data_IF_617705681627
#
_entry.id   IF_617705681627
#
_cell.length_a   1.000
_cell.length_b   1.000
_cell.length_c   1.000
_cell.angle_alpha   90.00
_cell.angle_beta   90.00
_cell.angle_gamma   90.00
#
_symmetry.space_group_name_H-M   'P 1'
#
loop_
_entity.id
_entity.type
_entity.pdbx_description
1 polymer ?
#
# COMPACT_ATOMS: atom_id res chain seq x y z
N UNK A 1 19.88 -2.29 15.52
CA UNK A 1 19.97 -3.31 14.77
C UNK A 1 20.64 -4.58 14.52
N UNK A 2 19.92 -5.24 15.23
CA UNK A 2 20.26 -6.64 15.88
C UNK A 2 19.48 -7.76 14.66
N UNK A 3 18.56 -7.25 14.25
CA UNK A 3 17.49 -8.14 13.68
C UNK A 3 17.94 -8.86 11.92
N UNK A 4 19.00 -8.26 11.24
CA UNK A 4 19.66 -8.47 10.11
C UNK A 4 20.31 -9.71 9.98
N UNK A 5 21.28 -10.04 10.76
CA UNK A 5 21.58 -11.26 10.78
C UNK A 5 21.07 -12.76 10.90
N UNK A 6 19.76 -12.47 11.29
CA UNK A 6 19.34 -13.89 11.49
C UNK A 6 18.59 -14.08 9.73
N UNK A 7 18.76 -13.67 9.12
CA UNK A 7 18.41 -14.01 7.81
C UNK A 7 19.26 -14.83 6.58
N UNK A 8 20.71 -14.47 6.84
CA UNK A 8 21.56 -15.15 6.60
C UNK A 8 21.53 -16.72 6.47
N UNK A 9 20.86 -17.47 7.54
CA UNK A 9 21.42 -18.94 7.64
C UNK A 9 20.02 -19.94 7.48
N UNK A 10 19.07 -19.56 7.57
CA UNK A 10 17.91 -20.14 7.35
C UNK A 10 17.14 -20.19 5.68
N UNK A 11 17.80 -19.73 4.91
CA UNK A 11 17.33 -19.28 3.37
C UNK A 11 18.28 -20.54 2.66
N UNK A 12 19.38 -20.87 3.61
CA UNK A 12 20.65 -21.95 2.42
C UNK A 12 20.17 -23.20 2.44
N UNK A 13 19.36 -23.76 2.75
CA UNK A 13 18.32 -24.61 2.61
C UNK A 13 17.44 -24.66 1.65
N UNK A 14 17.12 -23.85 1.75
CA UNK A 14 15.79 -23.47 0.39
C UNK A 14 16.07 -24.06 -1.29
N UNK A 15 15.86 -25.66 -1.71
CA UNK A 15 16.00 -26.23 -2.43
C UNK A 15 16.54 -26.05 -3.56
N UNK A 16 17.63 -26.04 -4.35
CA UNK A 16 18.33 -25.69 -5.59
C UNK A 16 17.10 -25.51 -6.79
N UNK A 17 16.68 -24.75 -7.09
CA UNK A 17 15.76 -24.54 -8.05
C UNK A 17 14.39 -24.08 -7.66
N UNK A 18 14.04 -23.91 -6.59
CA UNK A 18 13.40 -22.42 -6.32
C UNK A 18 13.48 -20.62 -6.77
N UNK A 19 12.10 -20.61 -7.78
CA UNK A 19 12.66 -19.15 -8.03
C UNK A 19 12.06 -18.58 -6.89
N UNK A 20 12.87 -17.21 -6.41
CA UNK A 20 13.25 -16.52 -5.06
C UNK A 20 11.54 -15.89 -5.11
N UNK A 21 10.95 -15.70 -3.89
CA UNK A 21 9.42 -15.33 -4.14
C UNK A 21 9.53 -13.68 -3.89
N UNK A 22 9.17 -12.88 -5.20
CA UNK A 22 9.38 -11.72 -4.88
C UNK A 22 8.24 -11.05 -3.87
N UNK A 23 8.33 -9.64 -3.44
CA UNK A 23 7.71 -8.89 -2.70
C UNK A 23 7.42 -7.52 -2.75
N UNK A 24 6.73 -7.01 -3.11
CA UNK A 24 6.66 -5.45 -3.51
C UNK A 24 6.28 -4.74 -2.46
N UNK A 25 6.60 -4.30 -2.27
CA UNK A 25 6.41 -3.04 -0.73
C UNK A 25 6.53 -1.13 -1.59
N UNK A 26 5.86 -0.32 -1.51
CA UNK A 26 5.25 0.99 -1.84
C UNK A 26 5.08 2.12 -0.48
N UNK A 27 6.05 2.36 -0.68
CA UNK A 27 5.93 3.46 0.37
C UNK A 27 6.01 5.03 -0.15
N UNK A 28 5.13 5.93 0.38
CA UNK A 28 4.90 7.18 0.40
C UNK A 28 4.79 8.06 1.30
N UNK A 29 5.58 9.25 0.82
CA UNK A 29 6.27 10.14 1.89
C UNK A 29 5.35 11.75 1.72
N UNK A 30 4.68 12.26 2.28
CA UNK A 30 4.38 13.88 1.47
C UNK A 30 5.25 14.80 1.78
N UNK A 31 5.16 16.41 1.07
CA UNK A 31 5.67 17.38 1.64
C UNK A 31 7.42 17.35 0.48
N UNK A 32 7.70 16.86 -0.08
CA UNK A 32 8.35 16.46 -0.86
C UNK A 32 10.05 16.56 -0.38
N UNK A 33 10.69 16.55 -0.76
CA UNK A 33 12.00 16.35 -0.30
C UNK A 33 13.61 17.55 -0.50
N UNK A 34 14.37 17.67 0.51
CA UNK A 34 15.13 19.23 0.45
C UNK A 34 16.19 19.04 -0.75
N UNK A 35 15.93 19.93 -1.50
CA UNK A 35 16.57 20.73 -2.78
C UNK A 35 17.09 21.76 -2.55
N UNK A 36 18.12 21.72 -1.77
CA UNK A 36 18.43 22.87 -2.16
C UNK A 36 19.43 23.46 -3.62
N UNK A 37 19.52 24.66 -3.86
CA UNK A 37 19.80 24.87 -5.28
C UNK A 37 21.50 24.78 -5.56
N UNK A 38 22.10 24.44 -6.26
CA UNK A 38 23.62 23.80 -6.10
C UNK A 38 24.62 24.79 -5.71
N UNK A 39 24.47 26.12 -5.98
CA UNK A 39 24.77 27.12 -5.25
C UNK A 39 24.61 27.76 -3.83
N UNK A 40 23.83 27.06 -3.15
CA UNK A 40 23.52 27.28 -1.54
C UNK A 40 24.23 26.71 -0.92
N UNK A 41 24.95 27.03 0.13
CA UNK A 41 26.02 25.67 1.34
C UNK A 41 25.23 24.92 1.54
N UNK A 42 24.01 24.69 1.67
CA UNK A 42 23.60 23.78 1.88
C UNK A 42 22.94 22.35 1.04
N UNK A 43 23.29 22.26 -0.49
CA UNK A 43 23.18 21.90 -0.96
C UNK A 43 24.28 20.10 -0.83
N UNK A 44 25.98 20.46 -0.32
CA UNK A 44 26.54 19.60 -0.28
C UNK A 44 25.75 18.60 0.32
N UNK A 45 25.88 19.29 1.78
CA UNK A 45 24.85 18.15 3.05
C UNK A 45 23.82 17.62 3.00
N UNK A 46 22.68 18.56 2.46
CA UNK A 46 21.40 18.40 3.04
C UNK A 46 20.08 17.70 1.24
N UNK A 47 21.46 17.98 0.26
CA UNK A 47 20.63 17.48 -1.04
C UNK A 47 19.64 16.44 -1.27
N UNK A 48 18.89 15.78 -1.44
CA UNK A 48 17.57 14.46 -1.05
C UNK A 48 18.57 13.32 -1.97
N UNK A 49 19.15 13.91 -3.11
CA UNK A 49 19.79 12.93 -3.88
C UNK A 49 21.62 13.01 -3.56
N UNK A 50 21.60 11.55 -3.23
CA UNK A 50 23.01 11.50 -2.89
C UNK A 50 24.05 12.24 -4.20
N UNK A 51 25.26 12.93 -3.32
CA UNK A 51 26.21 13.33 -5.31
C UNK A 51 27.16 12.17 -5.83
N UNK A 52 27.41 12.54 -7.23
CA UNK A 52 27.99 11.09 -7.66
C UNK A 52 26.73 10.51 -8.59
N UNK A 53 27.24 9.21 -9.17
CA UNK A 53 26.25 8.54 -10.07
C UNK A 53 27.42 7.24 -10.35
N UNK A 54 26.52 6.09 -10.43
CA UNK A 54 27.16 4.68 -10.56
C UNK A 54 26.95 4.02 -9.22
N UNK A 55 28.13 3.25 -8.70
CA UNK A 55 28.25 2.85 -7.67
C UNK A 55 29.00 3.80 -6.65
N UNK A 56 29.23 4.66 -7.33
CA UNK A 56 30.64 5.49 -6.25
C UNK A 56 29.33 6.96 -5.94
N UNK A 57 28.58 6.89 -5.50
CA UNK A 57 27.62 7.98 -4.96
C UNK A 57 28.09 8.21 -3.51
N UNK A 58 28.57 9.56 -3.02
CA UNK A 58 28.13 9.73 -1.33
C UNK A 58 26.55 10.07 -0.77
N UNK A 59 26.56 9.62 -0.15
CA UNK A 59 24.91 10.00 0.97
C UNK A 59 25.57 11.08 1.30
N UNK A 60 24.18 12.11 1.18
CA UNK A 60 24.24 13.47 2.37
C UNK A 60 23.26 13.16 3.64
N UNK A 61 23.59 13.89 4.29
CA UNK A 61 22.49 13.70 5.59
C UNK A 61 21.69 13.59 5.23
N UNK A 62 20.78 13.59 4.47
CA UNK A 62 19.36 13.10 4.34
C UNK A 62 19.52 11.43 4.46
N UNK A 63 20.68 10.53 3.37
CA UNK A 63 20.95 9.27 3.77
C UNK A 63 21.60 8.55 3.98
N UNK A 64 21.76 9.12 4.85
CA UNK A 64 23.07 8.58 6.30
C UNK A 64 22.72 7.61 6.68
N UNK A 65 21.75 7.86 7.64
CA UNK A 65 20.89 6.05 7.99
C UNK A 65 21.02 5.38 7.07
N UNK A 66 20.76 4.89 5.98
CA UNK A 66 20.66 4.06 4.49
C UNK A 66 22.46 3.49 4.22
N UNK A 67 23.45 4.37 4.50
CA UNK A 67 24.83 3.49 4.53
C UNK A 67 24.96 2.43 4.83
N UNK A 68 24.22 1.48 5.82
CA UNK A 68 24.06 0.04 5.79
C UNK A 68 23.24 -1.40 4.86
N UNK A 69 22.60 -0.12 4.16
CA UNK A 69 21.86 -0.50 2.75
C UNK A 69 22.46 -0.63 1.65
N UNK A 70 23.72 0.68 1.55
CA UNK A 70 24.19 0.57 0.47
C UNK A 70 23.83 -0.22 -0.67
N UNK A 71 24.57 -1.73 -0.40
CA UNK A 71 24.94 -2.63 -1.60
C UNK A 71 23.21 -2.87 -1.92
N UNK A 72 22.21 -2.88 -1.24
CA UNK A 72 21.22 -3.48 -1.05
C UNK A 72 20.38 -2.11 -2.35
N UNK A 73 20.45 -0.59 -2.43
CA UNK A 73 20.15 0.33 -2.48
C UNK A 73 19.92 1.04 -3.87
N UNK A 74 19.11 1.12 -4.74
CA UNK A 74 19.62 1.91 -6.49
C UNK A 74 18.79 3.37 -5.59
N UNK A 75 19.47 4.24 -6.05
CA UNK A 75 18.33 6.02 -6.18
C UNK A 75 18.85 6.11 -7.70
N UNK A 76 17.21 6.57 -7.77
CA UNK A 76 16.60 7.28 -9.52
C UNK A 76 16.11 8.20 -8.94
N UNK A 77 17.07 9.16 -9.52
CA UNK A 77 16.70 10.99 -10.09
C UNK A 77 16.27 10.58 -11.56
N UNK A 78 15.95 11.95 -11.61
CA UNK A 78 15.63 12.49 -13.08
C UNK A 78 13.75 11.43 -13.97
N UNK A 79 13.28 11.27 -12.86
CA UNK A 79 11.57 10.63 -13.25
C UNK A 79 10.99 11.91 -12.85
N UNK A 80 10.36 11.92 -13.80
CA UNK A 80 8.91 12.92 -13.24
C UNK A 80 7.47 12.08 -14.20
N UNK A 81 6.38 12.93 -12.82
CA UNK A 81 4.86 12.47 -13.99
C UNK A 81 4.51 13.92 -14.37
N UNK A 82 4.30 13.43 -15.89
CA UNK A 82 4.03 14.15 -16.91
C UNK A 82 2.48 15.30 -16.60
N UNK A 83 1.62 13.81 -16.15
CA UNK A 83 0.33 14.54 -15.82
C UNK A 83 0.38 15.05 -14.07
N UNK A 84 0.91 14.76 -13.28
CA UNK A 84 1.21 15.25 -12.10
C UNK A 84 1.82 17.05 -12.26
N UNK A 85 2.40 17.28 -13.25
CA UNK A 85 2.24 18.65 -13.20
C UNK A 85 1.70 19.68 -13.11
N UNK A 86 0.38 18.94 -13.72
CA UNK A 86 -0.83 20.02 -13.89
C UNK A 86 -1.46 20.14 -12.69
N UNK A 87 -1.23 19.13 -11.53
CA UNK A 87 -1.62 19.35 -10.87
C UNK A 87 -1.53 19.85 -9.19
N UNK A 88 -2.38 20.63 -8.42
CA UNK A 88 -1.55 21.03 -7.32
C UNK A 88 -0.36 20.35 -6.31
N UNK A 89 0.54 20.73 -6.00
CA UNK A 89 1.51 19.93 -5.16
C UNK A 89 1.07 19.32 -4.30
N UNK A 90 -0.32 19.70 -3.25
CA UNK A 90 -1.40 19.00 -2.31
C UNK A 90 -2.09 17.75 -2.47
N UNK A 91 -2.21 17.52 -3.77
CA UNK A 91 -3.25 17.00 -4.50
C UNK A 91 -2.42 15.52 -5.55
N UNK A 92 -0.96 15.07 -5.73
CA UNK A 92 -0.65 14.15 -5.91
C UNK A 92 -0.57 12.70 -5.60
N UNK A 93 -0.72 12.49 -4.06
CA UNK A 93 -0.68 11.12 -3.45
C UNK A 93 -1.27 10.39 -4.34
N UNK A 94 -2.17 10.48 -4.75
CA UNK A 94 -3.56 10.02 -5.72
C UNK A 94 -2.93 9.09 -6.92
N UNK A 95 -2.40 10.00 -7.32
CA UNK A 95 -1.05 9.75 -9.28
C UNK A 95 0.16 9.29 -8.83
N UNK A 96 0.82 9.03 -7.53
CA UNK A 96 2.11 7.86 -7.53
C UNK A 96 2.25 7.01 -7.60
N UNK A 97 1.18 5.97 -7.53
CA UNK A 97 1.02 4.47 -8.42
C UNK A 97 0.12 4.49 -9.66
N UNK A 98 -0.32 5.10 -9.80
CA UNK A 98 -1.34 4.94 -11.29
C UNK A 98 -0.83 5.45 -12.04
N UNK A 99 -0.30 6.83 -12.39
CA UNK A 99 0.45 7.40 -13.13
C UNK A 99 -1.06 8.40 -13.78
N UNK A 100 -1.75 8.19 -13.64
CA UNK A 100 -3.13 8.94 -14.00
C UNK A 100 -2.80 10.35 -14.27
N UNK A 101 -3.54 10.77 -15.54
CA UNK A 101 -3.88 11.94 -15.27
C UNK A 101 -5.59 12.17 -14.94
N UNK A 102 -5.14 12.72 -13.40
CA UNK A 102 -6.59 12.57 -12.50
C UNK A 102 -7.70 13.88 -13.02
N UNK A 103 -7.06 15.00 -13.34
CA UNK A 103 -7.14 16.15 -14.05
C UNK A 103 -6.91 17.27 -12.62
N UNK A 104 -7.57 18.75 -13.36
CA UNK A 104 -7.33 19.10 -12.75
C UNK A 104 -8.44 20.50 -12.46
N UNK A 105 -8.69 21.25 -11.67
CA UNK A 105 -9.85 22.21 -11.81
C UNK A 105 -11.18 21.42 -11.94
N UNK A 106 -12.23 22.16 -12.30
CA UNK A 106 -13.55 21.10 -12.84
C UNK A 106 -13.56 20.28 -13.89
N UNK A 107 -12.20 19.92 -14.10
CA UNK A 107 -12.69 17.66 -14.75
C UNK A 107 -13.16 17.17 -13.73
N UNK A 108 -13.70 16.37 -14.65
CA UNK A 108 -13.99 14.76 -14.11
C UNK A 108 -12.88 14.27 -13.71
N UNK A 109 -12.89 13.95 -11.88
CA UNK A 109 -11.52 13.18 -11.66
C UNK A 109 -11.78 11.90 -12.00
N UNK A 110 -10.88 11.38 -12.68
CA UNK A 110 -10.71 10.19 -13.14
C UNK A 110 -9.26 9.64 -12.79
N UNK A 111 -9.22 8.17 -12.22
CA UNK A 111 -8.17 7.37 -11.75
C UNK A 111 -7.48 6.06 -12.26
N UNK A 112 -6.81 5.54 -12.21
CA UNK A 112 -6.45 4.12 -12.94
C UNK A 112 -6.08 3.12 -11.78
N UNK A 113 -5.69 2.09 -12.55
CA UNK A 113 -5.55 0.71 -11.34
C UNK A 113 -4.05 1.47 -11.05
N UNK A 114 -3.81 1.47 -9.69
CA UNK A 114 -2.59 1.56 -9.13
C UNK A 114 -1.56 0.07 -9.18
N UNK A 115 0.23 0.42 -9.53
CA UNK A 115 1.05 -0.14 -10.10
C UNK A 115 1.17 -1.45 -9.15
N UNK A 116 0.74 -1.37 -7.54
CA UNK A 116 0.69 -2.24 -6.69
C UNK A 116 -0.57 -3.29 -6.83
N UNK A 117 -1.67 -3.08 -7.24
CA UNK A 117 -2.78 -3.44 -7.08
C UNK A 117 -2.85 -4.85 -8.81
N UNK A 118 -2.33 -3.88 -9.82
CA UNK A 118 -1.90 -4.54 -10.59
C UNK A 118 -0.75 -5.84 -10.49
N UNK A 119 0.18 -5.56 -9.94
CA UNK A 119 1.14 -6.80 -9.23
C UNK A 119 0.17 -7.84 -8.19
N UNK A 120 -0.73 -7.25 -7.37
CA UNK A 120 -1.65 -7.96 -6.80
C UNK A 120 -2.26 -8.92 -7.56
N UNK A 121 -2.68 -8.35 -8.66
CA UNK A 121 -3.56 -9.44 -9.54
C UNK A 121 -2.72 -10.61 -9.79
N UNK A 122 -1.40 -10.52 -9.76
CA UNK A 122 -0.91 -11.83 -10.36
C UNK A 122 -0.24 -13.05 -9.17
N UNK A 123 -0.14 -11.97 -7.95
CA UNK A 123 0.73 -13.12 -7.06
C UNK A 123 -0.54 -12.92 -6.11
N UNK A 124 -1.80 -12.33 -6.07
CA UNK A 124 -2.36 -12.55 -4.54
C UNK A 124 -3.22 -14.00 -4.60
N UNK A 125 -3.46 -14.84 -5.74
CA UNK A 125 -3.99 -15.78 -5.15
C UNK A 125 -3.52 -16.79 -4.63
N UNK A 126 -1.64 -16.40 -4.45
CA UNK A 126 -0.74 -17.51 -3.83
C UNK A 126 -0.87 -17.19 -2.14
N UNK A 127 -1.25 -15.97 -1.89
CA UNK A 127 -1.41 -15.81 -0.15
C UNK A 127 -2.90 -15.41 0.18
N UNK A 128 -2.66 -15.46 1.71
CA UNK A 128 -3.66 -15.33 2.06
C UNK A 128 -4.68 -13.87 1.64
N UNK A 129 -4.07 -12.45 1.88
CA UNK A 129 -4.32 -11.45 1.17
C UNK A 129 -3.63 -11.13 0.31
N UNK A 130 -4.22 -10.98 -0.75
CA UNK A 130 -3.57 -10.26 -2.67
C UNK A 130 -3.07 -8.65 -2.02
N UNK A 131 -3.30 -7.76 -0.66
CA UNK A 131 -2.77 -6.73 -0.30
C UNK A 131 -2.68 -6.54 0.49
N UNK A 132 -1.27 -5.51 1.22
CA UNK A 132 -1.91 -4.71 2.40
C UNK A 132 -1.97 -3.40 2.26
N UNK A 133 -2.88 -2.64 2.59
CA UNK A 133 -2.64 -1.50 2.17
C UNK A 133 -3.01 -0.57 3.50
N UNK A 134 -2.00 0.44 3.52
CA UNK A 134 -2.12 1.34 5.29
C UNK A 134 -1.65 2.45 4.70
N UNK A 135 -2.03 3.19 5.80
CA UNK A 135 -1.79 4.91 5.69
C UNK A 135 -1.93 4.93 7.34
N UNK A 136 -1.33 6.22 7.27
CA UNK A 136 -1.24 7.13 8.82
C UNK A 136 -2.30 7.35 9.23
N UNK A 137 -3.17 8.00 8.30
CA UNK A 137 -4.46 8.67 8.12
C UNK A 137 -5.55 7.73 8.24
N UNK A 138 -5.05 6.62 7.47
CA UNK A 138 -6.38 6.01 7.18
C UNK A 138 -7.80 5.91 6.53
N UNK A 139 -8.63 5.01 6.03
CA UNK A 139 -9.55 5.11 5.07
C UNK A 139 -9.10 5.86 3.55
N UNK A 140 -9.71 6.17 2.68
CA UNK A 140 -9.63 7.11 1.20
C UNK A 140 -9.27 8.17 1.44
N UNK A 141 -9.42 9.04 1.85
CA UNK A 141 -9.52 10.22 1.78
C UNK A 141 -10.63 11.30 1.14
N UNK A 142 -10.24 11.99 0.36
CA UNK A 142 -10.84 12.59 -0.75
C UNK A 142 -10.48 12.63 -1.80
N UNK A 143 -11.34 13.10 -2.78
CA UNK A 143 -10.68 13.22 -4.30
C UNK A 143 -9.40 14.19 -4.65
N UNK A 144 -8.39 14.08 -4.71
CA UNK A 144 -7.44 14.94 -4.76
C UNK A 144 -6.84 15.14 -3.08
N UNK A 145 -7.12 14.87 -2.03
CA UNK A 145 -6.40 14.68 -0.97
C UNK A 145 -6.72 13.34 -0.61
N UNK A 146 -5.71 11.94 -1.48
CA UNK A 146 -5.65 10.53 -0.98
C UNK A 146 -5.45 10.36 0.27
N UNK A 147 -5.76 9.35 0.92
CA UNK A 147 -5.39 8.87 2.94
C UNK A 147 -4.57 7.67 1.80
N UNK A 148 -4.72 6.81 0.77
CA UNK A 148 -4.39 5.53 -0.22
C UNK A 148 -3.52 6.30 -1.18
N UNK A 149 -2.64 5.58 -1.54
CA UNK A 149 -2.16 5.04 -2.88
C UNK A 149 -2.60 3.97 -3.93
N UNK A 150 -3.24 2.95 -3.45
CA UNK A 150 -3.71 2.09 -3.69
C UNK A 150 -5.07 2.20 -4.56
N UNK A 151 -5.50 1.93 -5.89
CA UNK A 151 -6.50 2.18 -6.29
C UNK A 151 -7.07 1.13 -7.56
N UNK A 152 -7.98 0.23 -6.80
CA UNK A 152 -8.71 -0.78 -8.36
C UNK A 152 -8.54 -0.78 -9.93
N UNK A 153 -9.13 -1.65 -10.46
CA UNK A 153 -9.12 -1.48 -11.79
C UNK A 153 -10.13 -0.19 -12.39
N UNK A 154 -11.41 -0.01 -11.70
CA UNK A 154 -11.83 1.25 -12.08
C UNK A 154 -11.38 2.32 -11.47
N UNK A 155 -10.15 3.02 -11.03
CA UNK A 155 -9.89 4.08 -10.49
C UNK A 155 -10.22 4.49 -9.11
N UNK A 156 -11.05 3.33 -8.47
CA UNK A 156 -11.66 3.47 -7.03
C UNK A 156 -10.70 3.02 -6.15
N UNK A 157 -10.47 4.64 -4.93
CA UNK A 157 -9.53 4.49 -3.60
C UNK A 157 -9.36 3.25 -3.18
N UNK A 158 -8.56 2.53 -2.78
CA UNK A 158 -9.07 1.22 -1.67
C UNK A 158 -8.28 1.80 -0.44
N UNK A 159 -9.46 1.67 0.76
CA UNK A 159 -9.10 2.06 1.92
C UNK A 159 -8.18 1.42 2.39
N UNK A 160 -7.34 2.44 3.45
CA UNK A 160 -5.75 1.75 4.04
C UNK A 160 -6.56 1.63 5.31
N UNK A 161 -5.26 0.66 6.12
CA UNK A 161 -5.90 0.77 7.63
C UNK A 161 -4.32 1.38 8.22
N UNK A 162 -4.91 2.60 9.48
CA UNK A 162 -4.16 2.75 10.25
C UNK A 162 -3.84 2.22 11.40
N UNK A 163 -4.80 1.22 12.33
CA UNK A 163 -4.29 1.18 13.62
C UNK A 163 -3.65 -0.43 13.25
N UNK A 164 -2.44 -0.19 14.19
CA UNK A 164 -1.94 -1.49 14.31
C UNK A 164 -2.14 -3.02 14.74
N UNK A 165 -3.09 -2.66 16.13
CA UNK A 165 -3.73 -3.41 16.56
C UNK A 165 -4.87 -4.42 14.83
N UNK A 166 -5.25 -3.43 14.43
CA UNK A 166 -6.44 -4.04 13.59
C UNK A 166 -5.53 -4.84 12.50
N UNK A 167 -4.56 -4.36 12.22
CA UNK A 167 -3.98 -4.69 11.00
C UNK A 167 -3.26 -6.45 11.81
N UNK A 168 -2.93 -6.52 12.84
CA UNK A 168 -1.98 -7.74 13.37
C UNK A 168 -2.82 -8.65 13.47
N UNK A 169 -4.24 -7.86 14.26
CA UNK A 169 -5.73 -8.79 14.25
C UNK A 169 -6.15 -9.59 13.12
N UNK A 170 -5.92 -8.92 11.96
CA UNK A 170 -6.39 -9.07 10.51
C UNK A 170 -5.80 -10.41 10.20
N UNK A 171 -4.24 -10.07 10.43
CA UNK A 171 -3.28 -11.07 9.95
C UNK A 171 -2.99 -12.21 10.89
N UNK A 172 -3.02 -12.27 12.05
CA UNK A 172 -2.31 -13.23 12.86
C UNK A 172 -3.88 -13.46 13.93
N UNK A 173 -5.11 -12.89 14.38
CA UNK A 173 -5.41 -13.71 15.16
C UNK A 173 -7.25 -14.31 14.42
N UNK A 174 -7.11 -15.46 15.01
CA UNK A 174 -8.28 -16.08 14.24
C UNK A 174 -9.82 -15.38 15.28
N UNK A 175 -10.22 -14.38 14.71
CA UNK A 175 -11.25 -13.73 15.40
C UNK A 175 -13.09 -13.97 15.01
N UNK A 176 -12.90 -15.59 14.45
CA UNK A 176 -14.20 -15.41 13.85
C UNK A 176 -15.01 -16.78 13.79
N UNK A 177 -15.84 -17.34 14.67
CA UNK A 177 -16.65 -18.40 14.96
C UNK A 177 -17.66 -18.63 13.79
N UNK A 178 -17.78 -17.40 13.61
CA UNK A 178 -19.08 -16.94 12.06
C UNK A 178 -18.94 -16.98 11.18
N UNK A 179 -17.16 -16.84 10.87
CA UNK A 179 -16.69 -16.37 9.78
C UNK A 179 -17.04 -16.88 7.89
N UNK A 180 -17.58 -18.27 8.68
CA UNK A 180 -18.01 -19.44 7.82
C UNK A 180 -19.01 -18.73 7.21
N UNK A 181 -20.35 -19.08 8.01
CA UNK A 181 -21.30 -18.55 7.66
C UNK A 181 -21.69 -16.80 7.10
N UNK A 182 -20.62 -16.03 7.57
CA UNK A 182 -21.26 -14.54 7.18
C UNK A 182 -20.62 -15.19 5.53
N UNK A 183 -19.23 -16.09 5.55
CA UNK A 183 -19.24 -16.06 4.19
C UNK A 183 -19.82 -16.41 2.93
N UNK A 184 -20.73 -17.15 3.72
CA UNK A 184 -22.02 -18.71 2.75
C UNK A 184 -23.29 -17.61 2.52
N UNK A 185 -23.56 -16.46 3.78
CA UNK A 185 -24.19 -14.99 3.52
C UNK A 185 -24.20 -14.34 2.38
N UNK A 186 -22.66 -13.79 2.15
CA UNK A 186 -22.35 -12.98 1.44
C UNK A 186 -21.92 -13.82 -0.11
N UNK A 187 -22.32 -14.99 -0.14
CA UNK A 187 -22.05 -15.45 -1.53
C UNK A 187 -23.89 -15.48 -1.80
N UNK A 188 -24.45 -16.00 -1.06
CA UNK A 188 -26.27 -15.83 -1.10
C UNK A 188 -26.50 -14.90 -1.67
N UNK A 189 -26.55 -13.77 -1.35
CA UNK A 189 -26.57 -12.37 -1.67
C UNK A 189 -25.99 -11.96 -3.06
N UNK A 190 -24.92 -12.05 -2.86
CA UNK A 190 -23.95 -12.22 -4.35
C UNK A 190 -24.68 -12.83 -5.61
N UNK A 191 -24.94 -14.14 -5.82
CA UNK A 191 -25.64 -14.82 -6.83
C UNK A 191 -26.71 -13.83 -6.69
N UNK A 192 -27.55 -13.83 -5.78
CA UNK A 192 -28.88 -13.57 -5.66
C UNK A 192 -29.03 -12.08 -6.91
N UNK A 193 -27.92 -11.35 -6.31
CA UNK A 193 -27.62 -9.58 -7.33
C UNK A 193 -27.26 -9.84 -8.38
N UNK A 194 -26.25 -10.78 -9.06
CA UNK A 194 -26.14 -11.41 -10.31
C UNK A 194 -27.36 -11.90 -11.08
N UNK A 195 -28.21 -12.53 -10.30
CA UNK A 195 -29.59 -13.40 -10.83
C UNK A 195 -30.34 -12.22 -11.33
N UNK A 196 -30.31 -11.22 -10.92
CA UNK A 196 -31.48 -10.12 -10.80
C UNK A 196 -31.00 -9.04 -11.94
N UNK A 197 -29.96 -8.33 -11.35
CA UNK A 197 -28.95 -8.07 -12.97
C UNK A 197 -28.76 -8.46 -14.10
N UNK A 198 -29.03 -9.87 -13.93
CA UNK A 198 -28.87 -10.41 -15.44
C UNK A 198 -30.62 -10.49 -16.20
N UNK A 199 -31.43 -10.43 -15.65
CA UNK A 199 -33.00 -9.97 -15.77
C UNK A 199 -33.21 -8.48 -16.10
N UNK A 200 -32.18 -7.71 -15.15
CA UNK A 200 -32.74 -6.61 -15.77
C UNK A 200 -31.82 -5.88 -16.84
N UNK A 201 -30.73 -6.62 -17.25
CA UNK A 201 -30.05 -6.64 -18.19
C UNK A 201 -31.14 -6.30 -19.34
N UNK A 202 -31.65 -7.39 -19.63
CA UNK A 202 -32.10 -7.49 -20.83
C UNK A 202 -33.57 -6.91 -21.12
N UNK A 203 -33.92 -5.45 -20.30
CA UNK A 203 -34.77 -4.50 -20.50
C UNK A 203 -34.29 -3.54 -20.86
N UNK A 204 -33.40 -2.72 -20.27
CA UNK A 204 -32.44 -1.28 -20.48
C UNK A 204 -31.68 -1.41 -21.98
N UNK A 205 -31.86 -0.44 -21.76
CA UNK A 205 -30.69 0.76 -23.27
C UNK A 205 -29.73 0.42 -23.35
N UNK A 206 -28.86 0.68 -24.57
CA UNK A 206 -27.47 -0.01 -24.60
C UNK A 206 -26.50 0.53 -23.50
N UNK A 207 -27.09 2.15 -23.41
CA UNK A 207 -26.16 2.73 -22.61
C UNK A 207 -26.47 2.47 -21.08
N UNK A 208 -27.33 2.10 -20.76
CA UNK A 208 -27.91 1.71 -19.14
C UNK A 208 -27.29 0.34 -18.85
N UNK A 209 -26.79 -0.74 -20.08
CA UNK A 209 -26.50 -2.26 -20.08
C UNK A 209 -24.96 -1.86 -19.86
N UNK A 210 -24.28 -0.69 -20.24
CA UNK A 210 -23.02 -0.52 -20.18
C UNK A 210 -22.76 0.27 -18.81
N UNK A 211 -23.52 0.53 -18.00
CA UNK A 211 -23.18 1.23 -16.70
C UNK A 211 -23.79 0.19 -15.46
N UNK A 212 -24.44 -0.94 -16.46
CA UNK A 212 -24.94 -2.10 -15.38
C UNK A 212 -23.97 -3.32 -15.50
N UNK A 213 -22.95 -3.53 -16.48
CA UNK A 213 -21.47 -4.35 -16.72
C UNK A 213 -20.61 -3.77 -15.94
N UNK A 214 -20.42 -2.29 -16.06
CA UNK A 214 -19.59 -1.51 -14.77
C UNK A 214 -19.82 -2.39 -13.19
N UNK A 215 -21.33 -2.15 -12.86
CA UNK A 215 -21.58 -2.10 -11.78
C UNK A 215 -21.22 -3.72 -11.05
N UNK A 216 -21.85 -5.11 -12.04
CA UNK A 216 -21.51 -6.15 -12.42
C UNK A 216 -20.74 -6.70 -12.34
N UNK A 217 -19.53 -6.28 -13.13
CA UNK A 217 -17.47 -6.10 -12.70
C UNK A 217 -17.65 -6.22 -10.92
N UNK A 218 -17.79 -4.95 -10.61
CA UNK A 218 -17.68 -4.64 -9.30
C UNK A 218 -18.35 -6.13 -8.27
N UNK A 219 -19.01 -6.59 -8.36
CA UNK A 219 -19.82 -7.64 -7.91
C UNK A 219 -19.02 -9.15 -8.01
N UNK A 220 -18.78 -9.42 -9.15
CA UNK A 220 -17.72 -10.55 -9.79
C UNK A 220 -16.15 -10.33 -8.25
N UNK A 221 -15.70 -8.58 -8.79
CA UNK A 221 -14.38 -8.99 -7.57
C UNK A 221 -15.06 -9.06 -6.22
N UNK A 222 -16.04 -8.67 -5.71
CA UNK A 222 -16.72 -9.10 -4.59
C UNK A 222 -17.00 -11.08 -4.50
N UNK A 223 -17.32 -11.56 -5.48
CA UNK A 223 -17.55 -13.05 -5.55
C UNK A 223 -15.81 -13.78 -5.29
N UNK A 224 -15.59 -13.31 -6.08
CA UNK A 224 -13.65 -13.30 -6.27
C UNK A 224 -13.16 -13.10 -4.96
N UNK A 225 -13.03 -12.40 -4.14
CA UNK A 225 -12.78 -12.16 -2.65
C UNK A 225 -13.43 -12.94 -1.66
N UNK A 226 -15.01 -13.49 -2.10
CA UNK A 226 -15.69 -14.46 -1.07
C UNK A 226 -14.42 -15.43 -1.29
N UNK A 227 -14.81 -15.98 -2.43
CA UNK A 227 -14.29 -17.60 -2.92
C UNK A 227 -12.79 -17.77 -1.82
N UNK A 228 -11.51 -16.47 -2.14
CA UNK A 228 -10.09 -16.34 -1.80
C UNK A 228 -10.55 -16.84 -0.37
N UNK A 229 -11.44 -15.56 0.58
CA UNK A 229 -11.44 -15.97 1.69
C UNK A 229 -11.98 -17.31 2.06
N UNK A 230 -13.21 -18.16 1.54
CA UNK A 230 -13.37 -19.61 1.66
C UNK A 230 -12.26 -20.43 1.91
N UNK A 231 -11.36 -20.11 0.98
CA UNK A 231 -10.19 -21.25 0.72
C UNK A 231 -9.99 -21.20 1.56
N UNK A 232 -8.92 -20.06 1.97
CA UNK A 232 -7.91 -19.56 3.23
C UNK A 232 -9.15 -19.60 4.63
N UNK A 233 -10.10 -19.80 5.00
CA UNK A 233 -10.46 -20.12 6.11
C UNK A 233 -10.60 -21.14 6.98
N UNK A 234 -9.87 -22.67 6.62
CA UNK A 234 -9.66 -23.77 6.95
C UNK A 234 -7.80 -23.43 7.07
N UNK A 235 -7.07 -22.59 6.41
CA UNK A 235 -5.75 -22.13 6.97
C UNK A 235 -5.13 -22.08 8.18
N UNK A 236 -4.34 -22.97 8.97
CA UNK A 236 -4.05 -22.20 10.14
C UNK A 236 -3.45 -20.95 9.71
N UNK A 237 -3.62 -20.07 10.50
CA UNK A 237 -2.47 -18.45 10.99
C UNK A 237 -1.32 -18.54 11.15
N UNK A 238 -0.33 -18.08 11.14
CA UNK A 238 1.21 -17.92 11.06
C UNK A 238 1.23 -17.33 12.61
N UNK A 239 1.67 -18.27 13.53
CA UNK A 239 2.31 -17.70 14.87
C UNK A 239 3.10 -17.27 14.86
N UNK A 240 2.70 -16.03 15.43
CA UNK A 240 3.42 -14.30 15.56
C UNK A 240 3.67 -13.88 16.97
N UNK A 241 4.95 -14.25 17.42
CA UNK A 241 5.26 -13.07 19.07
C UNK A 241 5.24 -11.75 18.79
N UNK A 242 3.85 -11.48 19.73
CA UNK A 242 3.75 -9.56 19.22
C UNK A 242 4.06 -9.30 20.89
N UNK A 243 4.73 -9.58 21.36
CA UNK A 243 5.08 -9.24 23.25
C UNK A 243 5.70 -7.97 23.08
N UNK A 244 6.68 -8.22 22.20
CA UNK A 244 7.60 -6.89 22.16
C UNK A 244 6.68 -5.46 21.00
N UNK A 245 5.71 -5.75 20.57
CA UNK A 245 5.22 -4.66 19.92
C UNK A 245 3.89 -3.60 20.60
N UNK A 246 3.92 -2.80 20.68
CA UNK A 246 3.05 -1.57 21.23
C UNK A 246 1.98 -1.75 19.91
N UNK A 247 0.43 -2.24 19.93
CA UNK A 247 -0.36 -2.44 18.94
C UNK A 247 -0.96 -1.55 19.11
N UNK A 248 -1.29 -1.01 20.55
CA UNK A 248 -2.06 0.20 20.15
C UNK A 248 -1.40 1.99 20.64
N UNK A 249 -0.32 1.48 20.10
CA UNK A 249 0.54 2.99 19.77
C UNK A 249 -0.38 3.82 18.26
N UNK A 250 -0.16 5.25 18.69
CA UNK A 250 -1.10 6.28 17.67
C UNK A 250 -0.15 6.66 17.12
N UNK A 251 -0.13 8.19 15.68
CA UNK A 251 0.41 8.54 15.32
C UNK A 251 1.36 10.01 16.54
N UNK A 252 1.07 10.35 17.47
CA UNK A 252 1.37 11.24 18.47
C UNK A 252 2.45 11.04 18.92
N UNK A 253 2.89 9.34 19.06
CA UNK A 253 4.18 8.72 19.22
C UNK A 253 4.82 8.42 17.65
N UNK A 254 5.30 9.59 16.80
CA UNK A 254 5.64 8.98 15.31
C UNK A 254 6.38 8.24 15.05
N UNK A 255 8.03 8.25 15.73
CA UNK A 255 8.64 6.95 15.88
C UNK A 255 8.17 5.87 15.76
N UNK A 256 7.49 5.69 16.86
CA UNK A 256 7.02 4.11 17.43
C UNK A 256 6.04 3.78 16.68
N UNK A 257 5.30 4.51 16.50
CA UNK A 257 4.23 4.35 15.40
C UNK A 257 4.84 3.29 14.05
N UNK A 258 5.47 4.49 13.62
CA UNK A 258 6.23 4.32 12.12
C UNK A 258 6.88 3.06 12.19
N UNK A 259 7.85 2.40 12.94
CA UNK A 259 8.42 1.42 13.54
C UNK A 259 7.38 0.14 13.41
N UNK A 260 6.29 0.49 14.81
CA UNK A 260 5.40 -0.53 14.34
C UNK A 260 4.85 -1.23 13.14
N UNK A 261 4.20 0.19 12.49
CA UNK A 261 3.92 -0.38 11.14
C UNK A 261 4.74 -0.87 10.05
N UNK A 262 6.04 -0.09 10.18
CA UNK A 262 6.86 -1.30 9.24
C UNK A 262 7.28 -2.54 9.87
N UNK A 263 7.40 -2.86 11.18
CA UNK A 263 7.29 -4.25 11.32
C UNK A 263 5.93 -4.92 11.16
N UNK A 264 5.02 -4.53 11.31
CA UNK A 264 4.25 -5.38 10.63
C UNK A 264 3.96 -6.20 8.83
N UNK A 265 4.71 -5.07 8.37
CA UNK A 265 4.52 -4.89 6.68
C UNK A 265 5.60 -6.39 6.66
N UNK A 266 6.86 -6.33 7.60
CA UNK A 266 7.70 -7.03 7.86
C UNK A 266 7.55 -8.55 7.82
N UNK A 267 6.42 -8.94 8.50
CA UNK A 267 5.84 -9.89 9.21
C UNK A 267 5.01 -10.53 8.39
N UNK A 268 3.96 -9.68 7.83
CA UNK A 268 3.22 -10.09 6.89
C UNK A 268 3.58 -10.45 5.77
N UNK A 269 5.18 -9.89 5.27
CA UNK A 269 5.94 -10.56 4.43
C UNK A 269 6.61 -11.88 4.69
N UNK A 270 7.36 -12.00 5.83
CA UNK A 270 8.05 -13.17 6.55
C UNK A 270 7.19 -14.62 6.40
N UNK A 271 5.91 -14.11 6.72
CA UNK A 271 5.05 -15.08 7.15
C UNK A 271 3.92 -15.73 5.42
N UNK A 272 4.70 -14.97 4.79
CA UNK A 272 3.91 -14.94 2.98
C UNK A 272 2.48 -14.08 3.17
N UNK A 273 1.67 -13.75 4.53
CA UNK A 273 0.45 -13.25 4.45
C UNK A 273 0.25 -12.79 3.39
N UNK A 274 1.15 -11.73 2.66
CA UNK A 274 0.90 -10.94 1.61
C UNK A 274 2.23 -11.36 0.80
N UNK A 275 1.70 -10.69 -0.81
CA UNK A 275 3.25 -10.37 -1.23
C UNK A 275 3.40 -9.18 -1.64
N UNK A 276 2.41 -8.11 -1.42
CA UNK A 276 2.11 -6.97 -1.84
C UNK A 276 1.76 -5.53 -0.69
N UNK A 277 2.63 -4.91 -0.51
CA UNK A 277 2.06 -3.76 0.62
C UNK A 277 2.20 -2.38 0.16
N UNK A 278 1.12 -1.73 0.63
CA UNK A 278 1.68 -0.05 0.20
C UNK A 278 1.44 0.57 2.17
N UNK A 279 1.96 2.04 1.68
CA UNK A 279 1.73 2.45 2.72
C UNK A 279 2.43 3.95 2.35
N UNK A 280 0.85 4.60 2.79
CA UNK A 280 1.51 6.07 2.46
C UNK A 280 1.71 6.58 3.91
N UNK A 281 2.65 7.53 4.24
CA UNK A 281 3.47 7.53 5.41
C UNK A 281 3.02 9.26 6.23
N UNK A 282 1.91 9.86 5.64
CA UNK A 282 1.16 10.78 5.51
C UNK A 282 0.52 11.75 4.37
N UNK A 283 -0.18 12.36 4.84
CA UNK A 283 -1.15 13.32 3.35
C UNK A 283 -0.52 14.27 3.21
N UNK A 284 -0.81 14.89 1.85
CA UNK A 284 -0.25 15.89 1.68
C UNK A 284 -0.63 17.39 1.77
N UNK A 285 -1.64 17.28 2.33
CA UNK A 285 -2.80 18.86 2.67
C UNK A 285 -2.93 18.43 4.18
N UNK A 286 -2.56 18.89 4.82
CA UNK A 286 -2.89 19.51 6.39
C UNK A 286 -2.16 18.72 7.31
N UNK A 287 -2.54 18.68 8.37
CA UNK A 287 -1.48 18.32 9.59
C UNK A 287 -2.31 16.73 9.57
N UNK A 288 -0.81 16.33 10.12
CA UNK A 288 -1.05 14.74 10.60
C UNK A 288 0.16 14.53 11.40
N UNK A 289 1.02 12.85 10.83
CA UNK A 289 2.05 12.73 11.33
C UNK A 289 3.08 13.39 11.42
N UNK A 290 3.54 14.90 9.76
CA UNK A 290 4.20 15.31 9.93
C UNK A 290 4.24 16.70 10.94
N UNK A 291 3.07 17.12 11.38
CA UNK A 291 3.60 17.99 12.55
C UNK A 291 3.70 17.07 13.61
N UNK A 292 3.77 15.70 13.84
CA UNK A 292 3.91 15.37 15.05
C UNK A 292 5.64 15.14 15.29
N UNK A 293 6.03 14.55 13.69
CA UNK A 293 7.29 14.08 13.81
C UNK A 293 8.25 15.70 13.55
N UNK A 294 7.54 16.98 12.93
CA UNK A 294 8.48 18.29 13.14
C UNK A 294 8.72 18.49 15.02
N UNK A 295 7.32 18.15 16.18
CA UNK A 295 7.58 18.46 17.19
C UNK A 295 8.68 17.23 17.82
N UNK A 296 8.89 16.38 17.34
CA UNK A 296 9.65 14.94 17.83
C UNK A 296 10.85 15.01 17.77
N UNK A 297 11.37 16.02 16.75
CA UNK A 297 12.67 16.40 16.16
C UNK A 297 13.45 17.40 16.65
N UNK A 298 12.32 18.26 16.77
CA UNK A 298 12.82 20.04 17.78
C UNK A 298 13.05 20.88 16.52
#
# INVERSE_FOLDING_TARGET
>A
LPLFETFSASNALASRGATPLKRLGCFYFPDGVPMPLREDPAHKDWAWFPHGNGRNFNFTKCMDPLEPLRNELTVISGLSHTAGRNVHGHNNADQFLTAAATGSGDRVYKNSISLDQLYARHVGDQTRFASLVMSTDGGTGTVRGAHTISYDRNGRAIPAENRPKRIFDMLFVKNDVDATRRLAHSQSALDELLADAQQLRKRLSSHDQNSLDEYLHSVREAEIRVQKAKQWINTPLPSVNADRMNLEITPDQPRLYLQTMFELIYLAFKTDSTRVATYQIGRENGVGISDHLSRAIG
#
